data_IF_391795180315
#
_entry.id   IF_391795180315
#
_cell.length_a   1.000
_cell.length_b   1.000
_cell.length_c   1.000
_cell.angle_alpha   90.00
_cell.angle_beta   90.00
_cell.angle_gamma   90.00
#
_symmetry.space_group_name_H-M   'P 1'
#
loop_
_entity.id
_entity.type
_entity.pdbx_description
1 polymer ?
#
# COMPACT_ATOMS: atom_id res chain seq x y z
N UNK A 1 6.65 1.42 0.70
CA UNK A 1 6.89 0.12 2.22
C UNK A 1 5.71 -0.80 1.98
N UNK A 2 4.75 -0.60 2.60
CA UNK A 2 4.38 -1.77 2.83
C UNK A 2 4.21 -2.60 1.55
N UNK A 3 3.69 -2.25 0.74
CA UNK A 3 4.39 -3.03 -0.85
C UNK A 3 5.40 -3.93 -1.04
N UNK A 4 6.33 -3.23 -1.00
CA UNK A 4 7.69 -3.87 -0.76
C UNK A 4 8.12 -4.37 -0.11
N UNK A 5 8.08 -4.44 1.50
CA UNK A 5 8.26 -5.24 2.22
C UNK A 5 7.42 -6.27 2.80
N UNK A 6 6.44 -6.10 1.62
CA UNK A 6 6.17 -7.94 1.56
C UNK A 6 7.12 -8.34 1.05
N UNK A 7 7.34 -8.08 -0.35
CA UNK A 7 8.10 -8.98 -0.96
C UNK A 7 9.55 -9.01 -0.49
N UNK A 8 10.15 -7.90 0.45
CA UNK A 8 11.65 -8.72 1.02
C UNK A 8 11.34 -9.58 2.05
N UNK A 9 10.39 -9.49 2.48
CA UNK A 9 9.99 -10.54 3.56
C UNK A 9 9.84 -11.68 2.95
N UNK A 10 9.33 -12.04 1.94
CA UNK A 10 9.25 -12.92 0.97
C UNK A 10 10.38 -13.36 0.68
N UNK A 11 11.18 -12.63 0.45
CA UNK A 11 13.06 -13.12 -0.43
C UNK A 11 14.15 -13.46 0.31
N UNK A 12 13.31 -12.71 2.04
CA UNK A 12 14.73 -12.21 2.78
C UNK A 12 14.33 -12.75 4.17
N UNK A 13 13.32 -13.56 4.28
CA UNK A 13 12.78 -13.36 5.85
C UNK A 13 13.80 -14.26 6.63
N UNK A 14 14.70 -15.14 6.56
CA UNK A 14 15.84 -15.73 7.19
C UNK A 14 16.82 -14.58 7.76
N UNK A 15 16.89 -14.14 6.92
CA UNK A 15 17.77 -12.83 7.13
C UNK A 15 17.12 -12.13 7.67
N UNK A 16 16.20 -11.74 8.17
CA UNK A 16 15.78 -10.96 8.97
C UNK A 16 16.16 -10.91 10.49
N UNK A 17 16.36 -9.99 11.35
CA UNK A 17 17.10 -9.67 13.09
C UNK A 17 15.83 -8.89 13.60
N UNK A 18 15.27 -9.73 14.95
CA UNK A 18 14.38 -8.95 15.81
C UNK A 18 15.53 -8.36 17.20
N UNK A 19 14.55 -7.15 17.53
CA UNK A 19 15.62 -6.68 18.42
C UNK A 19 14.23 -6.27 19.47
N UNK A 20 14.38 -7.40 20.21
CA UNK A 20 13.52 -7.04 21.51
C UNK A 20 13.79 -6.18 22.46
N UNK A 21 14.92 -5.22 22.45
CA UNK A 21 14.75 -3.86 23.34
C UNK A 21 15.41 -2.76 22.23
N UNK A 22 14.37 -2.60 21.29
CA UNK A 22 14.41 -1.61 20.24
C UNK A 22 14.10 -0.22 20.77
N UNK A 23 13.06 -0.26 21.82
CA UNK A 23 12.94 1.29 22.80
C UNK A 23 14.82 2.04 23.16
N UNK A 24 15.51 0.86 23.50
CA UNK A 24 16.77 1.27 24.75
C UNK A 24 18.08 1.07 23.58
N UNK A 25 18.05 1.21 22.29
CA UNK A 25 18.95 0.91 21.46
C UNK A 25 20.05 2.35 21.71
N UNK A 26 20.97 2.06 21.91
CA UNK A 26 22.07 3.46 21.35
C UNK A 26 22.71 3.80 20.34
N UNK A 27 22.78 5.09 20.49
CA UNK A 27 23.35 5.72 19.15
C UNK A 27 24.63 4.80 17.92
N UNK A 28 25.33 4.38 19.04
CA UNK A 28 26.37 3.40 18.61
C UNK A 28 25.99 1.60 17.99
N UNK A 29 25.11 1.36 18.82
CA UNK A 29 23.96 0.16 18.27
C UNK A 29 23.30 0.14 16.75
N UNK A 30 22.67 1.39 16.62
CA UNK A 30 22.20 1.71 15.22
C UNK A 30 23.25 1.89 14.47
N UNK A 31 24.75 2.81 14.61
CA UNK A 31 25.67 2.38 13.17
C UNK A 31 26.34 1.17 13.65
N UNK A 32 26.22 0.04 14.05
CA UNK A 32 26.44 -1.12 13.87
C UNK A 32 25.35 -1.92 12.65
N UNK A 33 23.92 -1.28 13.03
CA UNK A 33 22.93 -1.92 11.99
C UNK A 33 23.34 -0.81 10.66
N UNK A 34 23.45 0.21 10.67
CA UNK A 34 23.68 0.36 9.77
C UNK A 34 25.32 -0.13 9.06
N UNK A 35 26.42 0.13 9.63
CA UNK A 35 27.52 -0.68 9.16
C UNK A 35 27.33 -2.21 8.50
N UNK A 36 26.59 -3.12 8.85
CA UNK A 36 25.75 -4.50 8.99
C UNK A 36 25.23 -4.32 7.20
N UNK A 37 24.58 -3.32 6.86
CA UNK A 37 23.56 -2.96 5.87
C UNK A 37 21.94 -3.27 6.37
N UNK A 38 21.81 -3.11 7.85
CA UNK A 38 20.21 -3.19 7.92
C UNK A 38 19.45 -2.10 8.20
N UNK A 39 18.29 -2.49 7.56
CA UNK A 39 17.46 -1.05 8.20
C UNK A 39 16.69 -1.48 8.42
N UNK A 40 16.35 -0.69 9.70
CA UNK A 40 15.37 -1.07 10.58
C UNK A 40 14.24 -0.31 11.19
N UNK A 41 12.74 -0.96 11.31
CA UNK A 41 11.12 -0.85 11.50
C UNK A 41 10.70 -1.08 12.80
N UNK A 42 11.07 0.14 13.81
CA UNK A 42 10.68 -0.58 15.25
C UNK A 42 11.76 -1.71 15.51
N UNK A 43 11.63 -2.92 16.17
CA UNK A 43 12.01 -4.01 16.26
C UNK A 43 12.52 -5.22 15.76
N UNK A 44 12.04 -4.68 14.29
CA UNK A 44 12.55 -5.79 12.95
C UNK A 44 13.14 -4.78 12.01
N UNK A 45 14.41 -5.88 11.53
CA UNK A 45 15.72 -5.14 10.80
C UNK A 45 15.68 -6.07 9.68
N UNK A 46 15.30 -5.72 8.42
CA UNK A 46 15.74 -5.71 6.85
C UNK A 46 17.07 -5.78 6.78
N UNK A 47 17.38 -6.93 5.60
CA UNK A 47 18.44 -6.91 5.34
C UNK A 47 18.98 -6.02 3.83
N UNK A 48 19.40 -5.13 3.43
CA UNK A 48 19.79 -3.81 2.39
C UNK A 48 20.04 -4.86 1.35
N UNK A 49 20.60 -5.80 1.15
CA UNK A 49 20.68 -6.75 -0.17
C UNK A 49 19.49 -7.25 -0.24
N UNK A 50 18.56 -7.43 -0.14
CA UNK A 50 17.40 -7.85 -0.65
C UNK A 50 16.27 -6.67 -1.30
N UNK A 51 17.02 -5.50 -1.44
CA UNK A 51 16.69 -4.59 -2.30
C UNK A 51 17.15 -4.62 -3.41
N UNK A 52 18.50 -5.10 -3.40
CA UNK A 52 19.06 -5.01 -4.80
C UNK A 52 18.63 -5.74 -5.42
N UNK A 53 18.51 -7.28 -4.81
CA UNK A 53 18.18 -8.22 -5.20
C UNK A 53 16.91 -8.12 -6.45
N UNK A 54 16.09 -6.86 -5.81
CA UNK A 54 14.85 -6.78 -6.24
C UNK A 54 14.67 -5.09 -7.80
N UNK A 55 16.15 -4.67 -7.09
CA UNK A 55 15.85 -3.49 -7.98
C UNK A 55 16.89 -4.30 -9.02
N UNK A 56 17.59 -5.03 -9.03
CA UNK A 56 18.37 -6.01 -10.56
C UNK A 56 16.88 -6.44 -10.99
N UNK A 57 15.81 -7.33 -10.75
CA UNK A 57 14.93 -7.87 -11.44
C UNK A 57 14.11 -6.53 -11.89
N UNK A 58 13.81 -5.43 -11.43
CA UNK A 58 13.01 -4.42 -11.67
C UNK A 58 13.44 -2.92 -12.68
N UNK A 59 14.97 -3.11 -12.69
CA UNK A 59 15.57 -2.64 -14.13
C UNK A 59 15.11 -3.05 -15.22
N UNK A 60 15.01 -4.41 -15.20
CA UNK A 60 14.85 -5.16 -16.56
C UNK A 60 13.40 -4.67 -16.96
N UNK A 61 12.49 -5.01 -16.38
CA UNK A 61 10.87 -4.68 -16.75
C UNK A 61 10.70 -2.77 -16.58
N UNK A 62 11.19 -2.20 -16.04
CA UNK A 62 10.99 -0.51 -16.40
C UNK A 62 11.63 -0.41 -17.74
N UNK A 63 12.91 -0.90 -17.57
CA UNK A 63 13.35 -0.53 -19.57
C UNK A 63 12.27 -0.93 -20.23
N UNK A 64 11.97 -2.35 -20.44
CA UNK A 64 11.31 -2.57 -21.43
C UNK A 64 9.74 -2.04 -21.68
N UNK A 65 9.14 -1.60 -20.35
CA UNK A 65 8.08 -0.73 -20.58
C UNK A 65 8.56 0.88 -21.19
N UNK A 66 9.14 1.17 -20.78
CA UNK A 66 10.09 2.61 -21.08
C UNK A 66 10.38 2.34 -22.87
N UNK A 67 10.73 1.30 -23.46
CA UNK A 67 11.11 1.55 -25.04
C UNK A 67 9.81 0.36 -25.79
N UNK A 68 8.72 -0.25 -24.61
CA UNK A 68 7.61 -0.19 -25.39
C UNK A 68 6.81 0.91 -25.45
N UNK A 69 6.64 1.74 -24.24
CA UNK A 69 6.10 2.98 -24.74
C UNK A 69 4.44 2.27 -23.35
N UNK A 70 4.76 1.28 -22.87
CA UNK A 70 4.03 1.09 -21.81
C UNK A 70 4.03 1.66 -20.34
N UNK A 71 2.82 1.62 -19.84
CA UNK A 71 2.53 2.76 -18.92
C UNK A 71 2.15 1.76 -17.46
N UNK A 72 2.75 1.26 -16.74
CA UNK A 72 1.81 0.56 -15.58
C UNK A 72 1.96 1.15 -14.07
N UNK A 73 0.83 1.02 -13.28
CA UNK A 73 1.31 0.89 -11.51
C UNK A 73 2.72 0.25 -11.13
N UNK A 74 2.73 1.21 -9.86
CA UNK A 74 4.18 0.76 -9.18
C UNK A 74 4.11 -0.94 -8.93
N UNK A 75 3.07 -1.34 -8.34
CA UNK A 75 2.16 -2.53 -8.18
C UNK A 75 2.04 -3.39 -9.35
N UNK A 76 1.62 -2.78 -10.68
CA UNK A 76 1.68 -4.06 -11.81
C UNK A 76 3.05 -4.26 -12.19
N UNK A 77 4.34 -3.74 -11.52
CA UNK A 77 5.59 -4.11 -12.10
C UNK A 77 6.15 -5.13 -11.23
N UNK A 78 5.61 -4.97 -9.77
CA UNK A 78 6.16 -5.90 -8.58
C UNK A 78 5.23 -7.63 -8.95
N UNK A 79 4.26 -7.22 -9.24
CA UNK A 79 3.11 -8.36 -9.83
C UNK A 79 3.62 -9.10 -11.21
N UNK A 80 4.22 -8.05 -11.94
CA UNK A 80 4.97 -9.07 -13.06
C UNK A 80 6.08 -9.69 -12.81
N UNK A 81 7.26 -9.29 -12.11
CA UNK A 81 8.14 -9.65 -11.48
C UNK A 81 8.24 -11.01 -10.09
N UNK A 82 6.69 -10.97 -9.63
CA UNK A 82 6.57 -12.09 -8.94
C UNK A 82 6.11 -13.32 -9.48
N UNK A 83 5.65 -13.28 -10.99
CA UNK A 83 5.19 -14.38 -11.90
C UNK A 83 6.42 -14.85 -12.16
N UNK A 84 7.91 -14.53 -12.57
CA UNK A 84 8.75 -15.09 -12.71
C UNK A 84 9.12 -16.26 -12.58
N UNK A 85 10.08 -17.01 -13.19
CA UNK A 85 10.75 -18.47 -12.38
C UNK A 85 11.86 -18.16 -11.62
N UNK A 86 12.35 -16.61 -11.61
CA UNK A 86 13.91 -16.06 -11.56
C UNK A 86 13.17 -15.72 -10.00
N UNK A 87 12.01 -15.30 -9.51
CA UNK A 87 11.73 -14.44 -8.80
C UNK A 87 11.19 -15.59 -7.61
N UNK A 88 10.12 -16.55 -8.13
CA UNK A 88 9.59 -17.67 -7.49
C UNK A 88 10.68 -18.87 -6.95
N UNK A 89 12.15 -18.57 -7.36
CA UNK A 89 13.28 -19.42 -6.84
C UNK A 89 13.85 -18.73 -5.73
N UNK A 90 13.84 -17.44 -5.05
CA UNK A 90 14.03 -16.66 -4.68
C UNK A 90 13.25 -16.77 -2.68
N UNK A 91 11.81 -17.50 -2.97
CA UNK A 91 11.06 -16.97 -1.68
C UNK A 91 11.54 -18.01 -0.62
N UNK A 92 11.53 -17.76 0.25
CA UNK A 92 12.32 -17.72 1.88
C UNK A 92 11.25 -18.56 2.88
N UNK A 93 9.33 -17.68 2.49
CA UNK A 93 8.42 -18.31 3.25
C UNK A 93 7.59 -19.17 2.44
N UNK A 94 6.19 -19.55 2.53
CA UNK A 94 5.67 -19.91 1.77
C UNK A 94 4.75 -18.88 1.21
N UNK A 95 4.24 -18.73 -0.42
CA UNK A 95 4.05 -18.03 -1.05
C UNK A 95 2.37 -16.97 -0.85
N UNK A 96 1.75 -18.14 -0.10
CA UNK A 96 0.60 -17.72 0.51
C UNK A 96 0.89 -16.47 1.47
N UNK A 97 1.85 -16.61 2.54
CA UNK A 97 2.09 -15.36 3.13
C UNK A 97 2.38 -14.46 2.92
N UNK A 98 1.83 -14.02 1.52
CA UNK A 98 2.11 -13.06 0.53
C UNK A 98 0.98 -12.19 0.15
N UNK A 99 0.43 -11.05 0.64
CA UNK A 99 -0.31 -10.19 0.46
C UNK A 99 -0.53 -9.78 -0.62
N UNK A 100 0.89 -9.43 -1.20
CA UNK A 100 0.62 -8.80 -2.49
C UNK A 100 0.83 -9.66 -3.50
N UNK A 101 1.36 -11.46 -3.58
CA UNK A 101 0.95 -12.36 -4.54
C UNK A 101 -0.91 -12.51 -4.14
N UNK A 102 -1.36 -12.77 -3.03
CA UNK A 102 -2.64 -13.12 -2.81
C UNK A 102 -3.24 -11.86 -3.74
N UNK A 103 -3.19 -10.81 -3.81
CA UNK A 103 -4.05 -9.23 -5.01
C UNK A 103 -3.48 -9.88 -5.91
N UNK A 104 -2.01 -10.02 -6.66
CA UNK A 104 -1.67 -10.28 -7.95
C UNK A 104 -3.18 -11.31 -8.60
N UNK A 105 -3.31 -12.48 -7.73
CA UNK A 105 -3.97 -14.04 -8.03
C UNK A 105 -5.04 -13.58 -8.26
N UNK A 106 -5.96 -12.75 -7.01
CA UNK A 106 -7.36 -12.32 -7.30
C UNK A 106 -7.83 -11.14 -8.11
N UNK A 107 -6.42 -10.51 -8.73
CA UNK A 107 -7.07 -9.50 -10.13
C UNK A 107 -7.21 -8.42 -9.29
N UNK A 108 -6.86 -7.72 -7.41
CA UNK A 108 -7.39 -6.80 -6.99
C UNK A 108 -6.48 -5.92 -7.15
N UNK A 109 -6.75 -4.79 -8.05
CA UNK A 109 -6.01 -3.17 -8.26
C UNK A 109 -5.62 -2.81 -6.79
N UNK A 110 -3.96 -2.69 -6.77
CA UNK A 110 -3.23 -2.24 -5.38
C UNK A 110 -2.87 -0.70 -6.09
N UNK A 111 -3.20 0.55 -5.37
CA UNK A 111 -3.09 1.51 -5.79
C UNK A 111 -1.95 2.23 -4.29
N UNK A 112 -0.96 2.75 -5.03
CA UNK A 112 0.02 3.24 -3.94
C UNK A 112 0.54 4.94 -4.48
N UNK A 113 -0.10 5.54 -4.04
CA UNK A 113 0.22 6.90 -4.33
C UNK A 113 1.30 7.77 -3.62
N UNK A 114 1.89 8.49 -3.81
CA UNK A 114 3.36 8.84 -3.14
C UNK A 114 4.29 7.68 -2.80
N UNK A 115 4.34 6.63 -4.15
CA UNK A 115 5.17 5.55 -3.89
C UNK A 115 6.46 6.44 -4.61
N UNK A 116 6.83 7.51 -4.78
CA UNK A 116 8.04 8.23 -4.63
C UNK A 116 8.90 8.06 -3.14
N UNK A 117 7.99 8.00 -2.53
CA UNK A 117 8.73 7.87 -0.54
C UNK A 117 8.45 6.02 -0.09
N UNK A 118 9.19 5.63 -1.10
CA UNK A 118 9.62 4.38 -0.68
C UNK A 118 10.79 3.64 -1.23
N UNK A 119 11.29 2.67 -0.83
CA UNK A 119 12.59 2.14 -1.46
C UNK A 119 12.93 2.14 -2.60
N UNK A 120 11.63 1.51 -3.43
CA UNK A 120 11.56 1.11 -4.78
C UNK A 120 11.77 2.21 -5.44
N UNK A 121 10.50 3.11 -4.67
CA UNK A 121 10.06 4.10 -5.99
C UNK A 121 11.66 5.44 -5.79
N UNK A 122 12.35 5.41 -4.81
CA UNK A 122 13.82 5.81 -4.64
C UNK A 122 14.72 5.08 -5.79
N UNK A 123 15.07 3.77 -5.63
CA UNK A 123 15.63 3.41 -6.31
C UNK A 123 15.12 3.50 -7.80
N UNK A 124 14.14 3.42 -8.27
CA UNK A 124 13.69 4.11 -9.93
C UNK A 124 14.09 5.14 -9.93
N UNK A 125 14.13 6.05 -9.39
CA UNK A 125 14.94 7.74 -9.82
C UNK A 125 16.25 7.62 -9.52
N UNK A 126 17.03 6.64 -9.11
CA UNK A 126 18.26 6.75 -8.63
C UNK A 126 18.86 5.96 -10.22
N UNK A 127 18.12 5.18 -10.57
CA UNK A 127 18.44 4.41 -11.91
C UNK A 127 18.01 4.83 -13.37
N UNK A 128 17.11 6.27 -13.40
CA UNK A 128 17.03 7.21 -14.19
C UNK A 128 18.07 8.04 -14.00
N UNK A 129 18.67 8.42 -13.40
CA UNK A 129 19.62 9.27 -13.23
C UNK A 129 21.43 8.84 -13.34
N UNK A 130 20.87 7.68 -12.98
CA UNK A 130 22.19 6.90 -13.53
C UNK A 130 22.03 6.29 -15.50
N UNK A 131 20.88 6.89 -15.76
CA UNK A 131 20.60 6.59 -17.13
C UNK A 131 20.37 4.86 -17.66
N UNK A 132 20.08 4.11 -16.41
CA UNK A 132 19.88 2.53 -16.74
C UNK A 132 18.34 2.52 -16.99
N UNK A 133 17.60 3.42 -17.10
CA UNK A 133 16.04 3.50 -17.22
C UNK A 133 15.95 4.60 -17.79
N UNK A 134 15.24 5.05 -19.33
CA UNK A 134 14.95 5.98 -20.08
C UNK A 134 14.47 7.36 -19.38
N UNK A 135 13.45 7.22 -18.76
CA UNK A 135 12.66 8.51 -17.75
C UNK A 135 11.42 7.80 -16.96
N UNK A 136 11.02 8.60 -16.87
CA UNK A 136 9.64 8.44 -15.54
C UNK A 136 8.68 8.05 -16.15
N UNK A 137 7.82 7.45 -17.72
CA UNK A 137 6.85 8.12 -17.90
C UNK A 137 6.20 6.24 -18.17
N UNK A 138 7.33 5.55 -17.89
CA UNK A 138 6.76 4.03 -17.74
C UNK A 138 5.78 3.59 -16.81
N UNK A 139 5.90 4.58 -15.60
CA UNK A 139 5.15 4.61 -14.39
C UNK A 139 4.05 5.47 -14.69
N UNK A 140 2.97 5.31 -14.21
CA UNK A 140 1.51 6.11 -13.90
C UNK A 140 1.68 6.24 -12.84
N UNK A 141 1.72 8.10 -12.69
CA UNK A 141 1.37 8.53 -11.64
C UNK A 141 -0.03 8.64 -10.43
N UNK A 142 0.21 9.41 -9.53
CA UNK A 142 -0.43 9.32 -8.68
C UNK A 142 -1.98 9.40 -8.71
N UNK A 143 -1.96 10.42 -9.59
CA UNK A 143 -3.18 11.48 -10.00
C UNK A 143 -3.88 10.17 -11.46
N UNK A 144 -3.43 9.33 -11.94
CA UNK A 144 -3.53 8.46 -13.00
C UNK A 144 -4.30 7.21 -11.99
N UNK A 145 -3.36 6.91 -10.98
CA UNK A 145 -4.01 6.06 -10.17
C UNK A 145 -5.04 6.90 -9.76
N UNK A 146 -5.86 8.08 -9.19
CA UNK A 146 -6.42 8.24 -8.49
C UNK A 146 -7.85 8.07 -9.91
N UNK A 147 -7.45 8.69 -11.25
CA UNK A 147 -8.04 8.46 -12.58
C UNK A 147 -9.13 6.98 -12.23
N UNK A 148 -8.40 5.68 -12.12
CA UNK A 148 -8.88 4.56 -12.29
C UNK A 148 -9.18 3.84 -11.51
N UNK A 149 -9.22 5.10 -9.95
CA UNK A 149 -9.93 4.33 -8.81
C UNK A 149 -11.39 5.47 -9.22
N UNK A 150 -11.30 6.08 -9.50
CA UNK A 150 -12.89 6.85 -9.33
C UNK A 150 -13.37 6.23 -10.73
N UNK A 151 -12.93 5.97 -11.71
CA UNK A 151 -13.45 5.33 -12.67
C UNK A 151 -14.03 3.68 -12.60
N UNK A 152 -13.31 2.62 -11.46
CA UNK A 152 -13.66 1.64 -11.04
C UNK A 152 -14.59 2.19 -9.85
N UNK A 153 -14.57 2.76 -8.94
CA UNK A 153 -15.73 3.52 -8.32
C UNK A 153 -17.22 3.77 -9.25
N UNK A 154 -16.81 4.39 -9.93
CA UNK A 154 -17.71 4.43 -11.10
C UNK A 154 -18.71 3.46 -11.28
N UNK A 155 -17.93 3.19 -12.42
CA UNK A 155 -18.59 1.73 -12.44
C UNK A 155 -19.24 0.54 -11.79
N UNK A 156 -18.39 0.10 -10.44
CA UNK A 156 -19.26 0.32 -9.67
C UNK A 156 -20.21 0.21 -9.61
N UNK A 157 -20.57 1.39 -8.51
CA UNK A 157 -21.48 2.05 -7.94
C UNK A 157 -23.27 2.33 -8.87
N UNK A 158 -22.39 2.35 -10.69
CA UNK A 158 -23.52 2.97 -11.49
C UNK A 158 -24.40 1.97 -12.42
N UNK A 159 -23.08 1.38 -12.94
CA UNK A 159 -24.18 0.23 -13.67
C UNK A 159 -24.15 -0.92 -13.45
N UNK A 160 -23.54 -1.43 -12.36
CA UNK A 160 -23.70 -2.92 -12.34
C UNK A 160 -24.85 -3.86 -10.97
N UNK A 161 -25.57 -2.72 -10.97
CA UNK A 161 -26.94 -2.50 -9.75
C UNK A 161 -26.52 -3.18 -8.51
N UNK A 162 -25.05 -3.17 -8.23
CA UNK A 162 -24.62 -4.41 -7.35
C UNK A 162 -25.79 -4.29 -6.24
N UNK A 163 -26.32 -5.50 -5.83
CA UNK A 163 -27.49 -4.96 -4.43
C UNK A 163 -26.91 -4.53 -3.32
N UNK A 164 -25.01 -4.42 -3.18
CA UNK A 164 -24.20 -4.05 -1.96
C UNK A 164 -23.81 -2.62 -2.12
N UNK A 165 -23.72 -2.21 -1.23
CA UNK A 165 -22.99 -1.15 -1.27
C UNK A 165 -21.37 -1.26 -1.16
N UNK A 166 -20.98 -0.18 -1.56
CA UNK A 166 -19.33 -0.49 -1.34
C UNK A 166 -18.69 -0.15 0.19
N UNK A 167 -18.10 -0.72 0.60
CA UNK A 167 -17.24 -0.76 2.25
C UNK A 167 -16.19 -0.13 2.16
N UNK A 168 -16.05 0.48 3.36
CA UNK A 168 -14.31 1.24 3.82
C UNK A 168 -13.56 0.86 4.74
N UNK A 169 -12.91 -0.11 4.94
CA UNK A 169 -12.50 -0.81 6.07
C UNK A 169 -10.95 -0.28 6.14
N UNK A 170 -9.94 0.14 6.83
CA UNK A 170 -9.17 1.48 6.88
C UNK A 170 -8.23 0.66 8.33
N UNK A 171 -7.13 0.43 7.59
CA UNK A 171 -6.36 -0.12 8.70
C UNK A 171 -4.70 0.96 8.60
N UNK A 172 -4.94 1.89 10.04
CA UNK A 172 -4.29 2.62 10.24
C UNK A 172 -4.71 3.76 9.10
N UNK A 173 -4.05 5.59 8.77
CA UNK A 173 -4.23 6.48 8.34
C UNK A 173 -3.18 6.82 7.61
N UNK A 174 -3.21 8.31 7.15
CA UNK A 174 -2.51 9.01 6.38
C UNK A 174 -2.73 8.24 4.77
N UNK A 175 -1.93 8.47 3.94
CA UNK A 175 -2.23 8.77 2.45
C UNK A 175 -3.31 7.46 2.14
N UNK A 176 -3.26 6.27 1.93
CA UNK A 176 -3.61 5.09 1.94
C UNK A 176 -5.25 4.94 2.39
N UNK A 177 -5.23 5.85 3.70
CA UNK A 177 -7.22 6.41 4.38
C UNK A 177 -7.83 7.37 3.43
N UNK A 178 -6.88 8.44 3.28
CA UNK A 178 -7.35 9.98 2.51
C UNK A 178 -7.47 9.30 1.19
N UNK A 179 -6.41 9.28 0.35
CA UNK A 179 -6.70 9.18 -0.91
C UNK A 179 -8.02 8.09 -1.51
N UNK A 180 -7.94 6.85 -0.68
CA UNK A 180 -8.94 5.92 -1.62
C UNK A 180 -10.58 6.22 -1.08
N UNK A 181 -10.64 7.12 0.04
CA UNK A 181 -12.09 7.21 0.26
C UNK A 181 -12.24 9.11 -0.12
N UNK A 182 -11.40 9.68 -1.08
CA UNK A 182 -11.49 10.58 -1.70
C UNK A 182 -12.04 10.51 -3.08
N UNK A 183 -12.39 9.24 -3.31
CA UNK A 183 -13.03 8.87 -4.57
C UNK A 183 -14.61 9.25 -4.68
N UNK A 184 -15.48 8.97 -3.41
CA UNK A 184 -16.88 9.28 -3.68
C UNK A 184 -16.98 11.18 -3.78
N UNK A 185 -16.57 12.17 -2.55
CA UNK A 185 -16.38 12.96 -2.71
C UNK A 185 -16.09 13.85 -4.05
N UNK A 186 -14.21 13.47 -4.92
CA UNK A 186 -14.14 13.76 -6.05
C UNK A 186 -14.97 13.85 -7.49
N UNK A 187 -15.74 12.32 -7.05
CA UNK A 187 -16.60 12.24 -8.45
C UNK A 187 -18.14 13.30 -8.29
N UNK A 188 -18.50 13.51 -7.10
CA UNK A 188 -19.68 14.35 -6.21
C UNK A 188 -19.24 15.30 -6.41
N UNK A 189 -18.01 16.66 -6.24
CA UNK A 189 -17.90 17.93 -6.27
C UNK A 189 -17.11 18.30 -7.41
N UNK A 190 -16.36 17.55 -7.64
CA UNK A 190 -15.41 18.03 -8.88
C UNK A 190 -15.49 17.64 -10.12
N UNK A 191 -16.14 16.41 -10.48
CA UNK A 191 -16.68 15.96 -11.75
C UNK A 191 -18.40 16.34 -11.95
N UNK A 192 -18.96 16.79 -10.57
CA UNK A 192 -20.27 17.19 -10.88
C UNK A 192 -21.32 16.25 -11.23
N UNK A 193 -20.86 15.02 -10.50
CA UNK A 193 -22.01 13.90 -11.34
C UNK A 193 -22.26 12.44 -9.71
N UNK A 194 -23.62 12.68 -9.83
CA UNK A 194 -24.30 11.83 -8.95
C UNK A 194 -23.25 10.20 -8.39
N UNK A 195 -23.05 10.08 -7.54
CA UNK A 195 -22.45 8.88 -7.30
C UNK A 195 -22.61 8.85 -5.23
N UNK A 196 -22.84 6.72 -5.11
CA UNK A 196 -23.64 6.93 -3.79
C UNK A 196 -22.21 7.27 -2.96
N UNK A 197 -22.19 7.62 -1.86
CA UNK A 197 -21.11 7.89 -0.66
C UNK A 197 -21.17 6.54 -0.58
N UNK A 198 -20.21 6.01 0.41
CA UNK A 198 -19.28 4.95 1.08
C UNK A 198 -20.59 4.33 2.19
N UNK A 199 -20.52 3.14 1.72
CA UNK A 199 -21.85 1.94 2.65
C UNK A 199 -21.78 1.86 3.44
N UNK A 200 -20.64 1.55 3.94
CA UNK A 200 -19.66 1.21 5.45
C UNK A 200 -18.37 1.90 6.04
N UNK A 201 -18.23 1.94 6.83
CA UNK A 201 -16.72 3.13 7.11
C UNK A 201 -16.51 2.36 8.19
N UNK A 202 -15.43 1.37 8.57
CA UNK A 202 -14.28 1.49 9.77
C UNK A 202 -12.90 1.40 9.86
N UNK A 203 -12.29 2.07 10.98
CA UNK A 203 -10.89 2.40 10.72
C UNK A 203 -10.44 1.84 11.78
N UNK A 204 -9.50 1.35 12.12
CA UNK A 204 -8.48 0.87 13.55
C UNK A 204 -7.57 1.40 13.01
N UNK A 205 -6.98 2.55 14.14
CA UNK A 205 -6.30 3.90 14.33
C UNK A 205 -5.38 3.67 15.48
N UNK A 206 -4.15 4.38 16.04
CA UNK A 206 -3.79 4.26 17.08
C UNK A 206 -3.32 5.98 17.01
N UNK A 207 -3.74 6.80 16.45
CA UNK A 207 -4.12 7.84 15.96
C UNK A 207 -5.11 8.42 16.76
N UNK A 208 -4.10 9.53 17.96
CA UNK A 208 -5.25 10.24 19.01
C UNK A 208 -6.05 11.42 18.01
N UNK A 209 -7.45 11.66 17.88
CA UNK A 209 -7.63 12.62 17.79
C UNK A 209 -7.35 13.92 17.97
N UNK A 210 -6.19 15.14 16.70
CA UNK A 210 -5.67 15.94 17.49
C UNK A 210 -6.09 17.21 16.91
N UNK A 211 -5.44 18.19 16.76
CA UNK A 211 -5.61 19.73 16.19
C UNK A 211 -5.97 19.25 14.88
N UNK A 212 -6.19 18.85 14.14
CA UNK A 212 -6.34 18.47 12.90
C UNK A 212 -5.44 17.42 12.09
N UNK A 213 -4.98 16.44 12.61
CA UNK A 213 -4.35 15.28 12.37
C UNK A 213 -5.52 14.25 11.48
N UNK A 214 -5.71 13.99 10.14
CA UNK A 214 -6.57 13.21 9.31
C UNK A 214 -6.81 11.58 10.22
N UNK A 215 -5.43 11.03 10.30
CA UNK A 215 -5.24 9.72 10.74
C UNK A 215 -6.27 9.15 11.69
N UNK A 216 -6.67 10.27 12.48
CA UNK A 216 -6.98 10.11 14.17
C UNK A 216 -8.14 10.94 14.07
N UNK A 217 -9.36 11.31 12.76
CA UNK A 217 -9.95 12.03 12.63
C UNK A 217 -11.42 11.37 13.19
N UNK A 218 -12.70 11.73 13.96
CA UNK A 218 -13.40 10.50 14.15
C UNK A 218 -14.82 10.79 12.63
N UNK A 219 -15.03 9.72 12.75
CA UNK A 219 -15.67 9.31 11.54
C UNK A 219 -17.09 10.19 11.21
N UNK A 220 -17.56 10.58 11.94
CA UNK A 220 -18.86 12.00 12.05
C UNK A 220 -17.75 13.07 11.03
N UNK A 221 -16.81 13.51 10.92
CA UNK A 221 -16.18 14.42 10.16
C UNK A 221 -16.40 14.21 8.38
N UNK A 222 -16.32 12.81 8.22
CA UNK A 222 -16.04 12.65 7.02
C UNK A 222 -17.53 12.40 6.30
N UNK A 223 -18.55 12.61 6.93
CA UNK A 223 -20.25 13.55 6.51
C UNK A 223 -19.86 15.07 5.85
N UNK A 224 -18.89 15.82 6.13
CA UNK A 224 -18.81 17.33 5.98
C UNK A 224 -18.37 17.48 4.67
N UNK A 225 -18.06 16.17 4.31
CA UNK A 225 -16.90 16.40 2.99
C UNK A 225 -17.82 14.98 2.14
N UNK A 226 -18.88 14.87 2.29
CA UNK A 226 -19.76 14.24 1.48
C UNK A 226 -19.13 12.61 1.13
N UNK A 227 -18.21 11.68 2.18
CA UNK A 227 -17.56 10.85 2.03
C UNK A 227 -18.15 9.51 2.39
N UNK A 228 -18.92 9.59 3.45
CA UNK A 228 -20.28 8.94 4.18
C UNK A 228 -21.51 9.84 4.06
N UNK A 229 -22.46 9.24 4.53
CA UNK A 229 -23.98 9.96 5.13
C UNK A 229 -23.94 10.00 6.32
N UNK A 230 -25.24 10.44 6.73
CA UNK A 230 -25.53 10.38 8.14
C UNK A 230 -26.25 8.97 8.31
N UNK A 231 -26.62 8.29 7.65
CA UNK A 231 -27.06 7.07 7.56
C UNK A 231 -25.97 5.56 7.39
N UNK A 232 -24.94 6.30 7.12
CA UNK A 232 -23.80 5.44 6.85
C UNK A 232 -23.66 4.34 8.32
N UNK A 233 -23.62 2.87 8.77
CA UNK A 233 -22.92 2.75 10.02
C UNK A 233 -21.34 2.66 9.53
N UNK A 234 -21.12 3.18 10.59
CA UNK A 234 -19.68 3.69 11.08
C UNK A 234 -18.89 3.36 12.50
N UNK A 235 -17.69 2.78 12.66
CA UNK A 235 -17.02 2.65 13.68
C UNK A 235 -15.76 2.90 13.64
N UNK A 236 -15.25 2.91 14.65
CA UNK A 236 -13.70 3.90 15.33
C UNK A 236 -13.01 2.91 15.88
N UNK A 237 -12.43 1.91 15.97
CA UNK A 237 -11.18 1.45 17.14
C UNK A 237 -9.79 2.04 17.16
N UNK A 238 -10.08 2.69 18.55
CA UNK A 238 -8.75 3.13 18.19
C UNK A 238 -7.59 2.45 19.55
N UNK A 239 -6.98 1.27 19.02
CA UNK A 239 -5.83 0.33 19.12
C UNK A 239 -5.03 0.16 18.33
N UNK A 240 -4.31 -1.06 18.57
CA UNK A 240 -2.69 -1.04 17.19
C UNK A 240 -3.43 -1.74 16.63
N UNK A 241 -3.16 -2.07 14.96
CA UNK A 241 -4.06 -2.89 14.25
C UNK A 241 -3.36 -4.37 14.60
N UNK A 242 -1.94 -4.59 15.19
CA UNK A 242 -1.82 -5.87 15.03
C UNK A 242 -2.51 -6.51 16.22
N UNK A 243 -3.34 -5.87 17.11
CA UNK A 243 -4.12 -6.59 18.39
C UNK A 243 -5.58 -7.30 17.81
N UNK A 244 -5.99 -5.96 17.38
CA UNK A 244 -7.36 -6.30 16.66
C UNK A 244 -7.42 -6.69 15.25
N UNK A 245 -6.58 -6.09 14.18
CA UNK A 245 -7.00 -6.92 13.02
C UNK A 245 -7.03 -8.18 12.79
N UNK A 246 -6.17 -9.25 13.36
CA UNK A 246 -6.27 -10.77 13.76
C UNK A 246 -7.94 -11.22 14.42
N UNK A 247 -8.50 -10.09 15.47
CA UNK A 247 -9.75 -10.69 16.04
C UNK A 247 -10.63 -10.59 15.27
N UNK A 248 -10.59 -9.32 14.38
CA UNK A 248 -11.52 -8.90 13.28
C UNK A 248 -11.49 -10.28 12.55
N UNK A 249 -10.78 -10.79 11.54
CA UNK A 249 -10.29 -11.48 10.49
C UNK A 249 -10.48 -12.92 11.16
N UNK A 250 -10.35 -13.34 11.98
CA UNK A 250 -10.71 -14.35 12.70
C UNK A 250 -12.42 -14.96 12.61
N UNK A 251 -13.17 -13.93 13.21
CA UNK A 251 -14.47 -13.59 13.34
C UNK A 251 -15.10 -13.39 11.96
N UNK A 252 -14.59 -12.44 10.79
CA UNK A 252 -15.11 -12.44 10.04
C UNK A 252 -14.95 -13.60 8.98
N UNK A 253 -13.46 -14.39 9.02
CA UNK A 253 -13.15 -15.08 8.14
C UNK A 253 -13.77 -16.98 8.18
N UNK A 254 -14.24 -16.93 9.34
CA UNK A 254 -14.65 -17.97 10.21
C UNK A 254 -13.15 -19.12 10.74
N UNK A 255 -12.14 -18.65 10.66
CA UNK A 255 -10.66 -19.34 11.15
C UNK A 255 -10.52 -18.91 12.50
#
# INVERSE_FOLDING_TARGET
ANLEEDIFNLMAHREYEIIDNWRGLQEEEEEKLYNRGMNRVTDTCIPEDVMRVLEDLLIEVWQDACDAGERKFPSEYLFQILGTPAMVSQFQINSEDSWVLAAKEAEIPVYTPGWEDSTMGNIFVANIIRRRVSDHSCVKSGTEQFQHLLEWYSDYTTEKQNDFPVGFFQIGGGIAGDFAICAAPCILQDLQKEVPAWGYFAQITDAVTSYGGYSGAVPEEKISWGKITKSTPRFSINSDASIVAPLIFGYILDD
#
